data_IF_176591816816
#
_entry.id   IF_176591816816
#
_cell.length_a   1.000
_cell.length_b   1.000
_cell.length_c   1.000
_cell.angle_alpha   90.00
_cell.angle_beta   90.00
_cell.angle_gamma   90.00
#
_symmetry.space_group_name_H-M   'P 1'
#
loop_
_entity.id
_entity.type
_entity.pdbx_description
1 polymer ?
#
# COMPACT_ATOMS: atom_id res chain seq x y z
N UNK A 1 -26.71 19.67 28.49
CA UNK A 1 -25.67 19.06 27.36
C UNK A 1 -24.89 18.29 27.67
N UNK A 2 -24.33 18.07 29.09
CA UNK A 2 -23.13 17.30 29.04
C UNK A 2 -23.01 16.11 29.33
N UNK A 3 -25.09 15.66 29.95
CA UNK A 3 -24.93 14.04 30.35
C UNK A 3 -25.77 13.36 28.95
N UNK A 4 -25.62 14.02 27.73
CA UNK A 4 -25.71 13.30 26.91
C UNK A 4 -24.35 12.69 26.21
N UNK A 5 -22.96 13.22 26.75
CA UNK A 5 -21.98 12.39 25.66
C UNK A 5 -21.85 11.19 26.57
N UNK A 6 -22.01 11.19 27.91
CA UNK A 6 -21.35 10.42 28.58
C UNK A 6 -22.48 8.79 28.59
N UNK A 7 -24.04 8.92 28.45
CA UNK A 7 -24.23 7.78 28.31
C UNK A 7 -24.39 7.32 26.94
N UNK A 8 -23.74 8.11 25.75
CA UNK A 8 -23.50 7.40 24.30
C UNK A 8 -22.23 6.98 24.43
N UNK A 9 -21.52 7.33 25.13
CA UNK A 9 -19.79 6.59 25.22
C UNK A 9 -20.14 5.00 25.73
N UNK A 10 -20.90 5.18 26.82
CA UNK A 10 -21.15 3.75 27.61
C UNK A 10 -21.93 2.84 26.75
N UNK A 11 -22.98 3.76 25.89
CA UNK A 11 -23.92 3.05 24.87
C UNK A 11 -23.18 1.86 23.83
N UNK A 12 -22.24 2.74 23.18
CA UNK A 12 -21.16 1.93 22.08
C UNK A 12 -19.69 1.17 23.19
N UNK A 13 -19.98 1.98 23.93
CA UNK A 13 -18.72 0.66 24.87
C UNK A 13 -19.84 -1.00 24.85
N UNK A 14 -20.99 -0.48 25.57
CA UNK A 14 -21.59 -1.89 25.75
C UNK A 14 -22.31 -2.55 24.47
N UNK A 15 -22.81 -1.26 23.62
CA UNK A 15 -23.22 -2.26 22.02
C UNK A 15 -21.78 -2.79 21.40
N UNK A 16 -20.74 -2.44 21.47
CA UNK A 16 -19.36 -2.86 21.08
C UNK A 16 -18.96 -4.54 22.01
N UNK A 17 -18.98 -4.69 23.00
CA UNK A 17 -19.10 -5.47 24.01
C UNK A 17 -20.13 -6.76 23.83
N UNK A 18 -21.26 -5.94 23.46
CA UNK A 18 -22.09 -6.90 22.96
C UNK A 18 -21.92 -7.70 21.63
N UNK A 19 -21.82 -6.65 20.74
CA UNK A 19 -21.30 -7.21 18.90
C UNK A 19 -20.37 -8.43 19.02
N UNK A 20 -19.32 -8.11 19.92
CA UNK A 20 -18.16 -8.94 19.96
C UNK A 20 -18.35 -10.16 20.61
N UNK A 21 -19.42 -9.96 21.79
CA UNK A 21 -19.91 -11.65 22.00
C UNK A 21 -20.37 -11.92 21.80
N UNK A 22 -21.31 -11.82 20.69
CA UNK A 22 -22.00 -12.53 19.22
C UNK A 22 -21.40 -12.65 18.67
N UNK A 23 -20.01 -12.60 17.87
CA UNK A 23 -19.49 -12.75 16.74
C UNK A 23 -18.74 -14.00 17.46
N UNK A 24 -18.72 -13.76 19.11
CA UNK A 24 -17.57 -15.26 19.59
C UNK A 24 -18.34 -16.58 19.97
N UNK A 25 -19.27 -16.42 20.57
CA UNK A 25 -20.81 -17.01 20.66
C UNK A 25 -21.12 -17.97 19.28
N UNK A 26 -21.04 -17.26 18.20
CA UNK A 26 -21.58 -17.58 17.11
C UNK A 26 -20.28 -18.81 16.35
N UNK A 27 -19.16 -18.40 16.86
CA UNK A 27 -17.38 -18.88 16.31
C UNK A 27 -17.37 -20.26 17.55
N UNK A 28 -18.40 -19.91 18.36
CA UNK A 28 -17.67 -21.27 19.59
C UNK A 28 -16.70 -21.31 20.58
N UNK A 29 -15.92 -20.25 20.09
CA UNK A 29 -14.87 -19.37 20.50
C UNK A 29 -15.39 -18.90 22.53
N UNK A 30 -14.57 -19.10 23.36
CA UNK A 30 -15.02 -18.42 24.87
C UNK A 30 -14.63 -16.82 24.31
N UNK A 31 -15.13 -16.16 25.25
CA UNK A 31 -15.35 -14.76 25.73
C UNK A 31 -13.72 -14.70 26.15
N UNK A 32 -12.66 -15.35 25.52
CA UNK A 32 -11.17 -14.55 25.68
C UNK A 32 -10.64 -13.65 24.53
N UNK A 33 -10.68 -12.86 25.07
CA UNK A 33 -9.19 -11.67 24.65
C UNK A 33 -9.18 -10.78 23.37
N UNK A 34 -10.07 -10.18 23.79
CA UNK A 34 -9.52 -8.56 22.47
C UNK A 34 -8.82 -9.00 21.77
N UNK A 35 -8.89 -9.83 20.42
CA UNK A 35 -7.32 -10.11 19.79
C UNK A 35 -6.75 -8.59 19.77
N UNK A 36 -5.55 -8.40 20.54
CA UNK A 36 -4.61 -7.49 20.30
C UNK A 36 -2.99 -7.48 19.43
N UNK A 37 -2.55 -6.92 19.35
CA UNK A 37 -1.12 -7.30 18.90
C UNK A 37 -0.32 -7.74 19.71
N UNK A 38 0.51 -8.75 19.30
CA UNK A 38 1.26 -9.42 20.08
C UNK A 38 2.53 -8.79 20.22
N UNK A 39 2.73 -7.64 19.59
CA UNK A 39 3.90 -6.52 20.18
C UNK A 39 3.79 -5.43 19.87
N UNK A 40 4.27 -4.41 20.35
CA UNK A 40 4.60 -3.15 19.44
C UNK A 40 5.09 -3.00 18.57
N UNK A 41 6.33 -3.70 17.97
CA UNK A 41 7.10 -4.18 16.88
C UNK A 41 6.17 -4.59 16.00
N UNK A 42 5.62 -5.38 16.06
CA UNK A 42 4.65 -6.36 15.16
C UNK A 42 3.64 -5.61 14.76
N UNK A 43 2.71 -4.60 14.89
CA UNK A 43 1.85 -3.58 15.02
C UNK A 43 3.15 -2.60 14.17
N UNK A 44 3.54 -1.76 14.71
CA UNK A 44 4.76 -1.08 13.54
C UNK A 44 4.80 -1.32 12.47
N UNK A 45 5.50 -2.99 12.16
CA UNK A 45 5.80 -3.30 10.96
C UNK A 45 4.53 -3.85 10.06
N UNK A 46 3.46 -3.86 10.16
CA UNK A 46 2.51 -4.26 10.21
C UNK A 46 1.61 -2.92 9.70
N UNK A 47 1.64 -1.76 10.49
CA UNK A 47 1.39 -0.21 10.51
C UNK A 47 2.37 0.40 8.86
N UNK A 48 3.46 -0.05 9.30
CA UNK A 48 4.16 0.42 7.77
C UNK A 48 4.18 -0.38 6.71
N UNK A 49 3.89 -1.67 6.74
CA UNK A 49 3.99 -2.48 5.64
C UNK A 49 2.25 -1.53 5.24
N UNK A 50 1.48 -1.69 5.94
CA UNK A 50 0.42 -0.74 5.11
C UNK A 50 0.20 0.90 4.47
N UNK A 51 1.38 1.28 4.74
CA UNK A 51 1.42 2.53 4.31
C UNK A 51 2.73 2.12 3.24
N UNK A 52 3.93 1.68 3.33
CA UNK A 52 5.10 0.99 2.13
C UNK A 52 4.37 0.50 1.05
N UNK A 53 4.03 0.98 -0.20
CA UNK A 53 3.46 -0.06 -1.58
C UNK A 53 3.97 0.25 -2.07
N UNK A 54 3.37 0.04 -3.81
CA UNK A 54 3.99 0.23 -4.79
C UNK A 54 3.88 2.28 -5.11
N UNK A 55 3.32 2.88 -4.66
CA UNK A 55 3.59 4.23 -4.78
C UNK A 55 4.37 5.04 -4.11
N UNK A 56 4.86 4.26 -3.03
CA UNK A 56 6.51 4.55 -3.01
C UNK A 56 7.45 4.41 -3.90
N UNK A 57 7.47 3.02 -4.35
CA UNK A 57 8.01 2.70 -5.16
C UNK A 57 8.42 2.99 -6.79
N UNK A 58 7.57 3.51 -7.40
CA UNK A 58 6.90 4.04 -8.54
C UNK A 58 6.74 5.61 -8.12
N UNK A 59 5.59 5.65 -8.12
CA UNK A 59 4.79 7.02 -8.29
C UNK A 59 5.97 8.54 -7.45
N UNK A 60 6.54 8.04 -6.24
CA UNK A 60 6.99 8.80 -5.43
C UNK A 60 8.60 8.69 -6.74
N UNK A 61 9.44 8.46 -7.20
CA UNK A 61 10.30 8.49 -7.87
C UNK A 61 9.92 9.63 -8.77
N UNK A 62 8.99 9.14 -9.64
CA UNK A 62 8.24 9.61 -10.98
C UNK A 62 8.28 11.21 -10.46
N UNK A 63 7.70 11.68 -9.55
CA UNK A 63 6.70 12.51 -8.96
C UNK A 63 8.09 13.57 -8.28
N UNK A 64 9.34 13.09 -8.06
CA UNK A 64 10.35 13.09 -7.20
C UNK A 64 11.10 13.93 -8.59
N UNK A 65 11.37 12.93 -9.99
CA UNK A 65 12.06 13.78 -10.77
C UNK A 65 11.31 15.15 -11.83
N UNK A 66 9.97 14.07 -11.98
CA UNK A 66 8.89 15.77 -12.81
C UNK A 66 8.91 17.28 -11.38
N UNK A 67 9.10 16.65 -10.24
CA UNK A 67 9.02 18.09 -9.28
C UNK A 67 10.36 18.76 -9.28
N UNK A 68 11.63 18.15 -9.88
CA UNK A 68 12.34 19.17 -9.80
C UNK A 68 13.61 18.48 -8.69
N UNK A 69 13.37 17.01 -8.63
CA UNK A 69 14.65 16.41 -7.66
C UNK A 69 14.37 16.61 -6.29
N UNK A 70 15.57 17.32 -5.82
CA UNK A 70 15.64 17.79 -4.39
C UNK A 70 14.71 18.77 -4.11
N UNK A 71 14.40 19.53 -4.90
CA UNK A 71 13.38 20.95 -4.07
C UNK A 71 11.97 20.19 -3.77
N UNK A 72 11.22 19.24 -4.48
CA UNK A 72 10.20 18.17 -4.30
C UNK A 72 10.69 17.13 -2.73
N UNK A 73 12.06 17.02 -2.88
CA UNK A 73 12.31 16.08 -1.52
C UNK A 73 11.79 17.12 -0.45
N UNK A 74 12.47 17.68 -0.33
CA UNK A 74 12.32 18.67 0.82
C UNK A 74 11.13 19.25 0.81
N UNK A 75 9.89 19.90 -0.04
CA UNK A 75 8.56 20.08 0.07
C UNK A 75 7.91 18.92 0.75
N UNK A 76 8.23 17.49 0.30
CA UNK A 76 7.80 16.49 0.52
C UNK A 76 7.96 16.27 2.12
N UNK A 77 9.08 16.33 3.00
CA UNK A 77 9.48 16.42 4.12
C UNK A 77 8.53 17.40 5.09
N UNK A 78 8.39 18.57 4.53
CA UNK A 78 8.13 18.88 5.42
C UNK A 78 6.23 18.95 5.41
N UNK A 79 5.65 18.50 4.59
CA UNK A 79 4.63 17.58 3.90
C UNK A 79 3.85 16.71 4.79
N UNK A 80 5.31 15.92 4.73
CA UNK A 80 5.06 14.56 5.60
C UNK A 80 4.82 15.04 7.31
N UNK A 81 6.01 15.76 8.22
CA UNK A 81 5.96 15.90 8.82
C UNK A 81 4.68 17.36 9.58
N UNK A 82 4.27 17.82 8.44
CA UNK A 82 2.72 18.55 8.83
C UNK A 82 1.20 17.88 9.00
N UNK A 83 1.50 16.70 7.72
CA UNK A 83 -0.12 16.37 7.36
C UNK A 83 0.29 14.88 8.22
N UNK A 84 1.14 14.30 7.48
CA UNK A 84 1.34 12.50 7.06
C UNK A 84 0.96 12.15 8.81
N UNK A 85 2.40 12.86 9.62
CA UNK A 85 2.12 12.13 10.96
C UNK A 85 1.04 12.70 12.72
N UNK A 86 0.41 13.82 12.23
CA UNK A 86 -1.03 14.24 13.07
C UNK A 86 -2.24 13.00 12.37
N UNK A 87 -2.37 13.24 11.19
CA UNK A 87 -3.56 12.14 10.61
C UNK A 87 -3.39 10.60 11.02
N UNK A 88 -2.10 9.96 10.62
CA UNK A 88 -2.25 8.82 11.41
C UNK A 88 -2.46 8.68 12.66
N UNK A 89 -1.41 9.65 13.40
CA UNK A 89 -2.20 9.82 14.90
C UNK A 89 -3.69 9.87 15.17
N UNK A 90 -4.49 10.52 14.47
CA UNK A 90 -5.62 10.83 14.94
C UNK A 90 -6.65 9.64 14.31
N UNK A 91 -6.09 8.78 13.23
CA UNK A 91 -6.96 7.61 12.86
C UNK A 91 -6.47 6.66 13.78
N UNK A 92 -5.60 6.47 13.91
CA UNK A 92 -5.05 5.25 15.21
C UNK A 92 -6.11 5.66 16.29
N UNK A 93 -6.06 6.54 16.71
CA UNK A 93 -6.72 7.70 18.32
C UNK A 93 -8.22 6.94 18.00
N UNK A 94 -8.79 7.46 17.10
CA UNK A 94 -9.97 6.82 16.72
C UNK A 94 -10.43 5.30 16.60
N UNK A 95 -9.39 4.39 15.92
CA UNK A 95 -9.42 2.90 16.22
C UNK A 95 -9.54 2.63 17.50
N UNK A 96 -8.59 3.08 17.77
CA UNK A 96 -8.30 2.92 19.47
C UNK A 96 -8.67 2.56 20.30
N UNK A 97 -9.72 3.98 20.10
CA UNK A 97 -10.53 4.55 21.00
C UNK A 97 -12.32 3.46 20.75
N UNK A 98 -12.35 3.36 19.54
CA UNK A 98 -13.34 2.14 19.43
C UNK A 98 -13.46 0.49 19.98
N UNK A 99 -12.56 0.65 19.22
CA UNK A 99 -11.94 -0.78 19.39
C UNK A 99 -12.82 -1.70 18.40
N UNK A 100 -13.44 -1.10 17.58
CA UNK A 100 -14.22 -1.96 16.02
C UNK A 100 -13.80 -1.45 15.11
N UNK A 101 -14.58 -1.71 13.65
CA UNK A 101 -14.50 -1.46 12.56
C UNK A 101 -14.65 0.31 12.21
N UNK A 102 -14.28 0.50 11.37
CA UNK A 102 -14.14 1.91 11.37
C UNK A 102 -15.48 2.50 10.87
N UNK A 103 -16.78 1.85 10.49
CA UNK A 103 -18.00 2.40 10.34
C UNK A 103 -18.65 2.45 11.93
N UNK A 104 -18.72 1.71 12.67
CA UNK A 104 -18.97 1.23 13.99
C UNK A 104 -17.96 2.80 14.43
N UNK A 105 -16.91 3.06 14.25
CA UNK A 105 -15.44 4.04 14.99
C UNK A 105 -16.37 4.92 15.12
N UNK A 106 -16.20 5.81 13.40
CA UNK A 106 -16.79 6.99 13.08
C UNK A 106 -18.36 7.38 14.20
N UNK A 107 -19.21 5.99 13.61
CA UNK A 107 -20.47 6.24 14.47
C UNK A 107 -20.48 6.43 16.32
N UNK A 108 -19.20 5.77 17.23
CA UNK A 108 -19.25 6.06 18.00
C UNK A 108 -18.94 7.01 18.42
N UNK A 109 -17.98 8.38 17.56
CA UNK A 109 -18.10 9.69 17.73
C UNK A 109 -19.51 10.23 17.48
N UNK A 110 -20.20 10.07 16.52
CA UNK A 110 -21.54 10.89 16.32
C UNK A 110 -22.30 9.54 15.64
N UNK A 111 -23.60 9.56 15.36
CA UNK A 111 -23.96 8.01 14.65
C UNK A 111 -24.37 9.29 13.04
N UNK A 112 -24.48 10.25 12.89
CA UNK A 112 -24.77 10.26 11.46
C UNK A 112 -23.46 10.76 10.75
N UNK A 113 -22.22 10.11 11.08
CA UNK A 113 -20.70 10.22 10.56
C UNK A 113 -20.41 8.63 10.39
N UNK A 114 -21.10 7.86 10.42
CA UNK A 114 -21.21 6.31 9.73
C UNK A 114 -20.59 6.35 8.45
N UNK A 115 -21.31 7.22 7.25
CA UNK A 115 -21.06 7.53 6.45
C UNK A 115 -19.38 7.45 5.89
N UNK A 116 -18.71 8.20 6.50
CA UNK A 116 -17.26 8.13 6.09
C UNK A 116 -16.73 6.77 6.84
N UNK A 117 -16.81 6.32 7.07
CA UNK A 117 -16.11 5.22 7.67
C UNK A 117 -16.99 3.73 6.30
N UNK A 118 -18.08 4.19 5.62
CA UNK A 118 -18.44 3.49 4.36
C UNK A 118 -17.67 3.69 3.09
N UNK A 119 -17.05 5.41 3.11
CA UNK A 119 -16.39 6.07 2.09
C UNK A 119 -14.84 5.30 2.26
N UNK A 120 -14.46 5.45 3.36
CA UNK A 120 -13.18 4.97 3.61
C UNK A 120 -13.09 3.46 2.86
N UNK A 121 -14.05 2.33 3.37
CA UNK A 121 -14.05 0.88 3.09
C UNK A 121 -14.23 1.05 1.77
N UNK A 122 -15.27 1.78 0.94
CA UNK A 122 -15.31 1.71 -0.86
C UNK A 122 -13.98 2.05 -1.19
N UNK A 123 -13.33 2.98 -0.34
CA UNK A 123 -11.70 3.91 -1.12
C UNK A 123 -10.61 1.92 -1.39
N UNK A 124 -11.00 1.58 0.00
CA UNK A 124 -10.12 0.27 0.16
C UNK A 124 -10.54 -0.91 -0.70
N UNK A 125 -11.47 -0.68 -1.02
CA UNK A 125 -12.49 -2.08 -2.10
C UNK A 125 -12.09 -1.46 -3.11
N UNK A 126 -12.21 -0.61 -3.76
CA UNK A 126 -11.48 -0.34 -5.09
C UNK A 126 -10.33 -0.02 -5.59
N UNK A 127 -9.44 0.46 -4.55
CA UNK A 127 -7.83 -0.06 -4.95
C UNK A 127 -7.68 -1.32 -4.32
N UNK A 128 -8.41 -2.25 -4.15
CA UNK A 128 -7.81 -3.41 -4.25
C UNK A 128 -8.21 -4.63 -5.50
N UNK A 129 -9.08 -3.60 -6.25
CA UNK A 129 -9.54 -4.27 -7.73
C UNK A 129 -8.41 -4.09 -8.71
N UNK A 130 -7.49 -2.99 -8.58
CA UNK A 130 -6.21 -2.60 -9.26
C UNK A 130 -5.05 -3.13 -8.55
N UNK A 131 -5.11 -2.93 -7.19
CA UNK A 131 -3.84 -3.34 -6.63
C UNK A 131 -3.54 -4.74 -6.59
N UNK A 132 -4.18 -5.69 -6.76
CA UNK A 132 -4.35 -6.91 -6.74
C UNK A 132 -3.72 -7.48 -8.55
N UNK A 133 -4.12 -7.10 -9.34
CA UNK A 133 -3.42 -7.17 -10.78
C UNK A 133 -2.37 -6.96 -11.08
N UNK A 134 -1.90 -5.45 -10.63
CA UNK A 134 -0.40 -5.11 -10.34
C UNK A 134 0.29 -5.91 -9.95
N UNK A 135 -0.34 -6.08 -8.47
CA UNK A 135 0.46 -7.15 -7.95
C UNK A 135 0.63 -8.83 -8.39
N UNK A 136 -0.20 -9.18 -9.16
CA UNK A 136 0.15 -10.10 -10.19
C UNK A 136 1.36 -10.05 -11.18
N UNK A 137 1.37 -8.79 -12.08
CA UNK A 137 2.87 -8.50 -12.58
C UNK A 137 3.99 -8.58 -11.95
N UNK A 138 3.95 -7.57 -10.69
CA UNK A 138 5.36 -8.09 -9.85
C UNK A 138 5.79 -9.28 -9.28
N UNK A 139 4.60 -10.23 -9.08
CA UNK A 139 4.93 -11.34 -9.32
C UNK A 139 5.55 -12.26 -10.27
N UNK A 140 4.72 -12.25 -11.35
CA UNK A 140 4.94 -12.56 -12.72
C UNK A 140 6.80 -11.78 -13.27
N UNK A 141 7.06 -10.97 -12.73
CA UNK A 141 8.08 -10.28 -13.24
C UNK A 141 9.47 -10.98 -12.47
N UNK A 142 9.12 -11.04 -11.11
CA UNK A 142 9.99 -11.76 -10.36
C UNK A 142 10.23 -13.38 -10.47
N UNK A 143 9.05 -13.93 -11.08
CA UNK A 143 9.39 -15.37 -11.88
C UNK A 143 10.58 -15.27 -13.00
N UNK A 144 10.24 -13.97 -13.45
CA UNK A 144 10.98 -14.08 -14.79
C UNK A 144 12.65 -13.67 -14.54
N UNK A 145 12.75 -13.08 -13.44
CA UNK A 145 13.79 -12.58 -13.31
C UNK A 145 14.79 -14.03 -12.86
N UNK A 146 14.13 -14.92 -11.71
CA UNK A 146 14.91 -15.72 -10.91
C UNK A 146 14.50 -16.89 -12.11
N UNK A 147 13.58 -17.14 -13.01
CA UNK A 147 14.27 -18.80 -13.80
C UNK A 147 14.57 -18.80 -14.93
N UNK A 148 14.09 -17.56 -15.67
CA UNK A 148 14.26 -16.89 -17.16
C UNK A 148 15.71 -15.87 -16.86
N UNK A 149 15.51 -15.06 -16.59
CA UNK A 149 16.75 -13.89 -16.75
C UNK A 149 17.19 -12.91 -17.76
N UNK A 150 15.63 -13.31 -18.81
CA UNK A 150 15.74 -12.13 -19.77
C UNK A 150 13.93 -12.26 -20.29
N UNK A 151 14.17 -11.00 -21.20
CA UNK A 151 12.74 -11.03 -21.61
C UNK A 151 12.18 -10.67 -23.17
N UNK A 152 12.62 -11.72 -24.07
CA UNK A 152 12.53 -11.98 -25.26
C UNK A 152 13.45 -10.86 -25.92
N UNK A 153 14.24 -9.83 -25.64
CA UNK A 153 15.10 -8.84 -26.28
C UNK A 153 14.70 -7.69 -25.88
N UNK A 154 13.42 -7.30 -25.59
CA UNK A 154 12.94 -6.00 -25.52
C UNK A 154 11.54 -6.06 -23.91
N UNK A 155 12.56 -5.60 -23.39
CA UNK A 155 11.28 -5.32 -21.93
C UNK A 155 10.16 -5.24 -22.14
N UNK A 156 9.73 -3.99 -23.13
CA UNK A 156 8.43 -3.36 -23.43
C UNK A 156 7.79 -3.61 -24.13
N UNK A 157 8.41 -4.91 -24.81
CA UNK A 157 7.58 -5.36 -26.04
C UNK A 157 6.96 -6.91 -24.99
N UNK A 158 7.64 -7.52 -23.84
CA UNK A 158 7.21 -8.34 -23.15
C UNK A 158 5.84 -7.82 -22.15
N UNK A 159 6.32 -6.31 -21.58
CA UNK A 159 4.97 -6.01 -20.91
C UNK A 159 4.04 -5.96 -21.56
N UNK A 160 4.00 -5.33 -22.62
CA UNK A 160 2.80 -5.23 -23.69
C UNK A 160 2.23 -6.46 -23.89
N UNK A 161 3.00 -7.59 -24.27
CA UNK A 161 2.40 -8.38 -24.42
C UNK A 161 1.28 -9.42 -23.42
N UNK A 162 2.74 -8.91 -22.67
CA UNK A 162 1.91 -9.98 -20.86
C UNK A 162 0.59 -8.97 -20.59
N UNK A 163 0.70 -7.80 -20.43
CA UNK A 163 -0.54 -7.02 -19.86
C UNK A 163 -1.91 -7.03 -21.16
N UNK A 164 -2.02 -7.97 -22.08
CA UNK A 164 -2.68 -7.70 -23.87
C UNK A 164 -3.05 -9.19 -23.20
N UNK A 165 -2.29 -9.85 -22.97
CA UNK A 165 -2.87 -11.64 -22.79
C UNK A 165 -4.19 -11.60 -22.46
N UNK A 166 -5.20 -12.38 -22.26
CA UNK A 166 -6.71 -11.99 -21.42
C UNK A 166 -6.65 -13.47 -20.22
N UNK A 167 -5.36 -13.84 -19.97
CA UNK A 167 -5.28 -14.97 -19.70
C UNK A 167 -4.36 -15.29 -18.07
N UNK A 168 -3.02 -14.72 -18.47
CA UNK A 168 -1.86 -14.53 -17.83
C UNK A 168 -2.03 -13.57 -16.64
N UNK A 169 -2.40 -12.47 -17.42
CA UNK A 169 -3.07 -11.02 -16.01
C UNK A 169 -3.29 -11.53 -14.97
N UNK A 170 -4.68 -12.46 -15.27
CA UNK A 170 -5.73 -13.08 -14.53
C UNK A 170 -4.91 -13.96 -13.43
N UNK A 171 -4.32 -14.94 -14.28
CA UNK A 171 -3.45 -16.02 -13.26
C UNK A 171 -2.83 -15.67 -12.43
N UNK A 172 -1.90 -15.18 -12.42
CA UNK A 172 -0.49 -14.15 -11.60
C UNK A 172 -1.50 -13.50 -10.39
N UNK A 173 -2.32 -12.48 -10.43
CA UNK A 173 -3.04 -12.04 -10.04
C UNK A 173 -4.31 -12.77 -9.16
N UNK A 174 -4.89 -13.97 -9.43
CA UNK A 174 -5.43 -14.98 -8.37
C UNK A 174 -4.43 -15.78 -7.66
N UNK A 175 -3.38 -16.04 -8.08
CA UNK A 175 -2.44 -16.68 -7.36
C UNK A 175 -1.96 -15.46 -6.12
N UNK A 176 -2.01 -14.45 -6.34
CA UNK A 176 -1.68 -13.54 -4.97
C UNK A 176 -2.98 -13.43 -4.28
N UNK A 177 -4.02 -12.83 -4.95
CA UNK A 177 -5.23 -13.01 -4.15
C UNK A 177 -5.70 -14.38 -3.19
N UNK A 178 -5.67 -15.26 -3.71
CA UNK A 178 -5.76 -16.65 -3.14
C UNK A 178 -4.30 -16.51 -1.99
N UNK A 179 -3.36 -16.20 -2.06
CA UNK A 179 -2.16 -16.01 -1.10
C UNK A 179 -2.67 -15.30 -0.08
N UNK A 180 -3.11 -14.00 -0.37
CA UNK A 180 -3.03 -12.83 0.90
C UNK A 180 -4.99 -13.51 1.51
N UNK A 181 -5.82 -13.86 0.89
CA UNK A 181 -6.87 -14.36 1.59
C UNK A 181 -6.90 -15.64 2.13
N UNK A 182 -5.77 -16.63 2.38
CA UNK A 182 -5.40 -17.82 3.14
C UNK A 182 -4.82 -17.37 4.04
N UNK A 183 -4.09 -16.40 4.04
CA UNK A 183 -3.09 -15.76 5.61
C UNK A 183 -4.07 -14.92 6.36
N UNK A 184 -5.44 -14.12 5.83
CA UNK A 184 -5.85 -13.44 6.46
C UNK A 184 -7.21 -14.41 6.63
N UNK A 185 -7.08 -15.41 7.06
CA UNK A 185 -8.60 -16.26 7.39
C UNK A 185 -7.98 -16.99 8.91
N UNK A 186 -6.48 -16.80 9.16
CA UNK A 186 -6.15 -17.00 10.67
C UNK A 186 -6.36 -15.51 11.17
N UNK A 187 -6.33 -14.50 10.69
CA UNK A 187 -6.49 -13.16 11.42
C UNK A 187 -5.03 -12.50 10.76
N UNK A 188 -5.07 -11.03 11.34
CA UNK A 188 -4.17 -9.82 10.50
C UNK A 188 -3.52 -9.53 12.16
N UNK A 189 -3.42 -10.35 13.68
CA UNK A 189 -2.90 -10.08 14.39
C UNK A 189 -1.79 -11.45 14.69
N UNK A 190 -2.05 -12.16 13.94
CA UNK A 190 -1.00 -13.98 14.09
C UNK A 190 -0.15 -13.72 13.23
N UNK A 191 -0.44 -14.68 12.34
CA UNK A 191 0.29 -14.88 11.24
C UNK A 191 0.65 -13.51 10.21
N UNK A 192 -0.29 -12.63 10.12
CA UNK A 192 0.22 -11.64 8.79
C UNK A 192 1.69 -10.67 9.57
N UNK A 193 1.22 -10.43 11.10
CA UNK A 193 2.35 -9.98 12.17
C UNK A 193 3.01 -10.45 11.87
N UNK A 194 3.59 -11.78 12.17
CA UNK A 194 4.40 -12.75 12.29
C UNK A 194 5.55 -12.71 10.98
N UNK A 195 4.98 -12.24 9.63
CA UNK A 195 5.48 -12.23 8.29
C UNK A 195 5.98 -11.06 7.96
N UNK A 196 5.43 -9.91 8.64
CA UNK A 196 5.59 -8.45 8.32
C UNK A 196 6.73 -8.29 8.87
N UNK A 197 6.81 -8.85 10.30
CA UNK A 197 8.41 -9.03 11.66
C UNK A 197 9.25 -9.07 10.19
N UNK A 198 9.07 -10.05 9.50
CA UNK A 198 10.29 -10.42 8.50
C UNK A 198 10.23 -9.72 7.02
N UNK A 199 9.22 -9.93 6.51
CA UNK A 199 8.75 -8.74 5.38
C UNK A 199 9.79 -7.30 5.31
N UNK A 200 9.38 -6.71 6.71
CA UNK A 200 9.43 -4.95 6.13
C UNK A 200 10.60 -4.50 6.06
N UNK A 201 11.75 -5.03 7.51
CA UNK A 201 12.85 -5.22 7.58
C UNK A 201 13.78 -5.87 6.18
N UNK A 202 13.44 -6.95 5.73
CA UNK A 202 13.62 -7.18 4.08
C UNK A 202 13.66 -6.52 3.11
N UNK A 203 12.35 -5.54 3.30
CA UNK A 203 12.11 -4.97 2.06
C UNK A 203 13.19 -3.92 2.21
N UNK A 204 13.29 -3.38 3.51
CA UNK A 204 14.43 -1.70 3.05
C UNK A 204 15.80 -2.47 3.34
N UNK A 205 16.23 -3.61 3.30
CA UNK A 205 17.20 -3.79 3.45
C UNK A 205 17.65 -4.12 1.68
N UNK A 206 16.64 -4.76 1.25
CA UNK A 206 16.82 -4.57 -0.59
C UNK A 206 16.46 -3.96 -0.92
N UNK A 207 15.83 -2.78 -0.64
CA UNK A 207 15.92 -1.41 -1.10
C UNK A 207 17.55 -0.78 -1.35
N UNK A 208 18.06 -0.73 0.20
CA UNK A 208 19.48 -0.10 0.26
C UNK A 208 20.33 -1.42 -0.57
N UNK A 209 20.62 -2.54 -1.18
CA UNK A 209 21.04 -3.06 -1.71
C UNK A 209 21.32 -2.89 -3.13
N UNK A 210 19.74 -2.65 -3.91
CA UNK A 210 19.77 -1.93 -4.99
C UNK A 210 19.95 -0.44 -5.45
N UNK A 211 19.98 0.39 -4.12
CA UNK A 211 20.10 1.75 -4.30
C UNK A 211 21.93 1.86 -4.37
N UNK A 212 22.05 1.08 -3.11
CA UNK A 212 24.20 1.42 -3.25
C UNK A 212 24.60 0.69 -4.53
N UNK A 213 23.78 -0.45 -5.71
CA UNK A 213 24.13 -0.47 -6.28
C UNK A 213 23.90 0.26 -7.76
N UNK A 214 22.75 0.78 -7.81
CA UNK A 214 22.37 1.81 -8.79
C UNK A 214 23.37 2.89 -8.67
N UNK A 215 23.56 3.40 -7.53
CA UNK A 215 24.61 4.61 -7.14
C UNK A 215 26.16 4.11 -7.42
N UNK A 216 26.31 3.42 -7.33
CA UNK A 216 28.14 2.99 -7.66
C UNK A 216 28.56 1.56 -9.13
N UNK A 217 27.43 1.24 -9.84
CA UNK A 217 27.87 0.60 -10.68
C UNK A 217 27.50 1.23 -12.22
N UNK A 218 25.90 2.07 -11.87
CA UNK A 218 25.78 2.47 -13.20
C UNK A 218 26.45 4.41 -13.69
N UNK A 219 26.76 4.04 -14.57
CA UNK A 219 27.25 5.44 -15.33
C UNK A 219 26.52 6.69 -15.51
N UNK A 220 26.92 7.91 -15.08
CA UNK A 220 26.14 8.95 -14.74
C UNK A 220 25.05 8.84 -13.42
N UNK A 221 25.29 7.94 -13.00
CA UNK A 221 24.83 8.12 -11.17
C UNK A 221 25.00 9.13 -10.26
N UNK A 222 25.75 9.52 -10.39
CA UNK A 222 26.64 11.17 -9.65
C UNK A 222 25.32 12.10 -10.32
N UNK A 223 24.84 12.22 -11.43
CA UNK A 223 24.18 13.90 -12.14
C UNK A 223 23.17 13.14 -11.47
N UNK A 224 22.55 11.66 -11.39
CA UNK A 224 21.11 11.53 -11.07
C UNK A 224 21.23 11.82 -9.73
N UNK A 225 22.38 11.49 -8.62
CA UNK A 225 22.35 11.76 -7.39
C UNK A 225 21.95 13.47 -6.75
N UNK A 226 22.87 13.80 -7.83
CA UNK A 226 23.32 15.23 -7.65
C UNK A 226 21.54 16.25 -7.38
N UNK A 227 21.08 15.73 -8.94
CA UNK A 227 19.87 16.66 -9.27
C UNK A 227 18.28 15.97 -7.92
N UNK A 228 19.08 14.76 -7.46
CA UNK A 228 17.72 14.14 -6.56
C UNK A 228 18.03 14.97 -5.30
N UNK A 229 19.33 15.05 -4.64
CA UNK A 229 19.52 15.59 -3.52
C UNK A 229 19.49 17.11 -3.58
N UNK A 230 19.85 17.72 -4.32
CA UNK A 230 20.42 19.45 -4.05
C UNK A 230 18.77 19.97 -4.44
N UNK A 231 18.76 20.71 -3.57
CA UNK A 231 17.25 21.70 -3.94
C UNK A 231 17.13 22.72 -5.04
N UNK A 232 17.01 23.08 -6.16
CA UNK A 232 16.75 23.65 -6.56
C UNK A 232 15.46 24.37 -6.63
N UNK A 233 15.58 25.69 -5.81
CA UNK A 233 14.12 26.53 -5.30
C UNK A 233 13.89 27.02 -6.79
N UNK A 234 14.88 27.13 -7.96
CA UNK A 234 13.92 28.21 -9.03
C UNK A 234 12.97 27.21 -9.30
N UNK A 235 12.63 26.02 -9.33
CA UNK A 235 11.89 24.66 -9.74
C UNK A 235 10.73 24.63 -9.15
N UNK A 236 10.53 25.40 -8.02
CA UNK A 236 9.51 25.22 -6.97
C UNK A 236 8.14 25.72 -7.63
N UNK A 237 7.26 25.13 -7.56
CA UNK A 237 5.74 26.06 -8.11
C UNK A 237 5.14 25.19 -7.56
N UNK A 238 3.46 25.75 -7.68
CA UNK A 238 2.43 25.69 -6.90
C UNK A 238 1.80 23.78 -7.27
N UNK A 239 2.08 23.37 -8.04
CA UNK A 239 1.98 22.27 -8.77
C UNK A 239 3.00 20.78 -7.53
N UNK A 240 4.32 21.85 -7.80
CA UNK A 240 5.36 20.92 -7.09
C UNK A 240 4.43 20.24 -5.38
N UNK A 241 4.20 21.68 -4.98
CA UNK A 241 3.52 21.43 -3.43
C UNK A 241 2.22 20.72 -3.46
N UNK A 242 1.40 20.58 -4.75
CA UNK A 242 0.17 19.70 -4.46
C UNK A 242 0.18 18.54 -4.95
N UNK A 243 1.26 18.07 -5.66
CA UNK A 243 1.74 16.81 -5.98
C UNK A 243 2.62 16.03 -4.63
N UNK A 244 3.22 16.72 -4.38
CA UNK A 244 3.84 16.71 -2.81
C UNK A 244 2.54 16.32 -2.00
N UNK A 245 1.19 17.20 -1.51
CA UNK A 245 0.64 16.98 -0.68
C UNK A 245 -0.19 15.86 -1.09
N UNK A 246 -0.80 15.50 -2.26
CA UNK A 246 -1.32 14.32 -3.15
C UNK A 246 -0.23 13.23 -2.74
N UNK A 247 1.04 12.91 -3.09
CA UNK A 247 1.27 11.88 -3.14
C UNK A 247 1.63 11.13 -1.50
N UNK A 248 1.83 12.38 -0.34
CA UNK A 248 1.99 11.80 1.02
C UNK A 248 -0.03 11.29 1.60
N UNK A 249 -0.49 12.21 1.20
CA UNK A 249 -2.03 11.77 1.42
C UNK A 249 -2.03 10.10 1.16
N UNK A 250 -1.58 9.97 -0.30
CA UNK A 250 -2.01 8.58 -1.00
C UNK A 250 -0.70 7.39 -0.65
N UNK A 251 0.04 7.79 -0.15
CA UNK A 251 1.50 6.93 0.11
C UNK A 251 1.03 6.33 1.60
N UNK A 252 0.81 7.60 1.96
CA UNK A 252 0.45 6.86 3.99
C UNK A 252 -1.03 6.11 4.21
N UNK A 253 -1.64 6.69 3.19
CA UNK A 253 -3.14 5.82 2.70
C UNK A 253 -3.90 6.12 4.01
N UNK A 254 -4.02 7.49 4.00
CA UNK A 254 -5.07 8.68 4.92
C UNK A 254 -6.24 8.72 4.15
N UNK A 255 -7.43 8.49 5.25
CA UNK A 255 -8.66 8.32 4.42
C UNK A 255 -8.87 7.43 4.18
N UNK A 256 -8.14 5.98 4.37
CA UNK A 256 -8.24 5.00 3.71
C UNK A 256 -8.92 3.86 5.04
N UNK A 257 -9.31 4.21 5.81
CA UNK A 257 -9.65 3.49 7.13
C UNK A 257 -8.30 2.72 7.80
N UNK A 258 -7.45 2.62 7.11
CA UNK A 258 -6.57 1.35 7.47
C UNK A 258 -6.02 1.63 8.71
N UNK A 259 -5.53 3.32 9.54
CA UNK A 259 -5.73 2.98 10.05
C UNK A 259 -6.54 3.31 11.55
N UNK A 260 -7.49 3.28 11.15
CA UNK A 260 -8.52 2.90 12.05
C UNK A 260 -8.54 1.64 12.39
N UNK A 261 -8.85 0.52 11.10
CA UNK A 261 -8.86 -0.65 11.70
C UNK A 261 -7.49 -1.54 12.48
N UNK A 262 -6.25 -0.84 12.06
CA UNK A 262 -5.35 -1.16 12.52
C UNK A 262 -5.11 -0.57 14.11
N UNK A 263 -5.45 0.45 14.83
CA UNK A 263 -5.55 0.74 16.28
C UNK A 263 -6.57 0.54 16.61
N UNK A 264 -7.64 -0.31 15.99
CA UNK A 264 -8.84 -1.17 16.88
C UNK A 264 -7.83 -2.06 18.03
N UNK A 265 -6.87 -2.55 17.69
CA UNK A 265 -5.94 -3.62 17.95
C UNK A 265 -5.29 -3.76 18.89
N UNK A 266 -5.03 -1.70 19.09
CA UNK A 266 -3.67 -1.29 19.71
C UNK A 266 -4.18 -1.64 21.43
N UNK A 267 -3.00 -1.70 22.33
CA UNK A 267 -3.05 -1.84 23.49
C UNK A 267 -3.01 -0.27 24.26
N UNK A 268 -3.74 -0.04 25.36
CA UNK A 268 -3.83 1.70 25.89
C UNK A 268 -2.39 2.03 26.20
N UNK A 269 -1.43 1.34 26.57
CA UNK A 269 -0.09 1.63 26.65
C UNK A 269 1.06 2.03 26.01
N UNK A 270 0.10 2.22 24.67
CA UNK A 270 1.40 2.12 23.59
C UNK A 270 1.12 3.97 23.02
N UNK A 271 1.81 4.59 23.15
CA UNK A 271 2.08 5.37 22.48
C UNK A 271 2.18 6.25 21.15
N UNK A 272 0.63 6.57 20.93
CA UNK A 272 0.19 6.79 19.41
C UNK A 272 1.25 8.12 18.64
N UNK A 273 1.39 9.22 19.52
CA UNK A 273 2.52 10.18 18.83
C UNK A 273 4.07 9.27 18.14
N UNK A 274 4.32 8.61 18.69
CA UNK A 274 5.93 8.13 18.62
C UNK A 274 5.27 6.86 17.71
N UNK A 275 4.42 6.00 17.89
CA UNK A 275 4.23 5.10 16.60
C UNK A 275 3.62 5.88 15.48
N UNK A 276 2.57 7.15 15.16
CA UNK A 276 2.43 7.58 14.32
C UNK A 276 3.71 8.42 13.30
N UNK A 277 4.57 9.05 14.10
CA UNK A 277 6.12 9.01 13.88
C UNK A 277 6.52 8.39 12.79
N UNK A 278 7.05 6.97 13.79
CA UNK A 278 7.71 5.65 13.34
C UNK A 278 7.11 5.45 11.78
N UNK A 279 5.89 4.92 11.82
CA UNK A 279 5.26 4.63 10.29
C UNK A 279 4.90 5.63 9.45
N UNK A 280 5.41 7.55 9.43
CA UNK A 280 5.38 8.32 8.65
C UNK A 280 6.74 8.22 8.23
N UNK A 281 7.47 8.37 9.18
CA UNK A 281 9.38 7.98 8.65
C UNK A 281 9.98 6.69 8.19
N UNK A 282 8.78 5.68 8.28
CA UNK A 282 9.09 4.65 8.08
C UNK A 282 8.59 4.37 6.12
N UNK A 283 7.40 4.77 5.72
CA UNK A 283 7.15 5.04 4.74
C UNK A 283 7.80 6.52 3.68
N UNK A 284 8.42 7.22 4.25
CA UNK A 284 8.57 8.03 4.03
C UNK A 284 10.40 7.19 3.57
N UNK A 285 10.88 6.74 4.36
CA UNK A 285 12.14 6.10 4.11
C UNK A 285 12.24 5.26 3.21
N UNK A 286 11.07 4.09 3.15
CA UNK A 286 11.26 3.60 1.86
C UNK A 286 10.97 4.07 0.41
N UNK A 287 9.90 5.34 0.44
CA UNK A 287 10.27 6.01 -0.82
C UNK A 287 11.27 7.04 -1.71
N UNK A 288 11.90 7.48 -0.53
CA UNK A 288 13.68 8.24 -0.86
C UNK A 288 14.42 6.96 -1.16
N UNK A 289 14.11 6.20 -0.39
CA UNK A 289 14.90 4.44 -0.84
C UNK A 289 14.83 4.26 -2.55
N UNK A 290 13.87 4.15 -2.59
CA UNK A 290 13.06 3.79 -4.02
C UNK A 290 13.39 4.89 -5.02
N UNK A 291 13.87 6.24 -4.75
CA UNK A 291 13.93 7.28 -5.56
C UNK A 291 15.93 7.22 -5.83
N UNK A 292 16.48 6.56 -4.65
CA UNK A 292 18.10 6.06 -5.09
C UNK A 292 18.10 4.79 -5.69
N UNK A 293 17.25 3.98 -6.06
CA UNK A 293 17.44 2.77 -6.97
C UNK A 293 16.81 3.73 -8.63
N UNK A 294 15.81 4.47 -8.59
CA UNK A 294 15.28 4.79 -10.01
C UNK A 294 15.77 5.21 -10.53
N UNK A 295 16.05 6.92 -10.31
CA UNK A 295 16.70 8.30 -10.58
C UNK A 295 18.15 8.01 -10.90
N UNK A 296 19.03 7.28 -10.00
CA UNK A 296 20.42 7.43 -10.61
C UNK A 296 20.63 6.31 -11.81
N UNK A 297 20.03 5.43 -11.60
CA UNK A 297 20.07 4.38 -12.90
C UNK A 297 19.06 4.90 -14.08
N UNK A 298 18.23 5.50 -14.23
CA UNK A 298 17.54 6.59 -15.04
C UNK A 298 18.53 7.10 -15.72
N UNK A 299 18.96 8.31 -14.71
CA UNK A 299 20.01 9.43 -15.42
C UNK A 299 21.44 8.39 -16.23
N UNK A 300 21.59 7.40 -15.64
CA UNK A 300 22.86 7.05 -16.26
C UNK A 300 22.60 6.09 -17.83
N UNK A 301 21.34 5.65 -17.50
CA UNK A 301 21.30 4.91 -18.98
C UNK A 301 20.09 6.52 -19.48
N UNK A 302 20.36 7.37 -19.64
CA UNK A 302 19.92 8.15 -20.65
C UNK A 302 18.00 8.77 -21.10
N UNK A 303 17.36 7.77 -19.86
CA UNK A 303 16.06 7.54 -20.06
C UNK A 303 15.09 8.34 -19.02
N UNK A 304 14.47 8.69 -19.31
CA UNK A 304 13.14 10.04 -19.28
C UNK A 304 12.32 9.20 -17.74
N UNK A 305 12.28 9.53 -17.07
CA UNK A 305 11.83 8.72 -15.76
C UNK A 305 9.89 9.49 -15.60
N UNK A 306 9.50 9.97 -16.78
CA UNK A 306 8.31 9.95 -17.24
C UNK A 306 6.98 9.12 -17.31
N UNK A 307 7.12 8.05 -17.21
CA UNK A 307 6.35 7.00 -17.71
C UNK A 307 5.36 6.20 -16.60
N UNK A 308 5.25 7.20 -15.50
CA UNK A 308 4.51 6.33 -14.18
C UNK A 308 4.96 5.24 -13.98
N UNK A 309 4.07 4.18 -13.74
CA UNK A 309 4.23 2.37 -13.42
C UNK A 309 4.73 1.92 -14.75
N UNK A 310 4.73 2.08 -15.78
CA UNK A 310 5.34 1.34 -17.15
C UNK A 310 7.22 1.46 -16.91
N UNK A 311 7.56 2.73 -15.98
CA UNK A 311 8.80 3.07 -15.51
C UNK A 311 9.37 1.64 -14.80
N UNK A 312 8.86 0.89 -13.78
CA UNK A 312 8.87 -0.06 -13.14
C UNK A 312 9.07 -1.57 -14.12
N UNK A 313 8.35 -1.46 -14.78
CA UNK A 313 8.11 -2.82 -15.50
C UNK A 313 8.65 -3.06 -17.18
N UNK A 314 8.85 -1.81 -17.77
CA UNK A 314 9.66 -1.43 -18.77
C UNK A 314 10.87 -0.89 -18.79
N UNK A 315 11.40 -0.07 -18.02
CA UNK A 315 12.32 0.56 -18.15
C UNK A 315 13.56 -0.01 -16.97
N UNK A 316 12.88 0.20 -15.57
CA UNK A 316 14.00 -0.69 -14.77
C UNK A 316 14.16 -2.21 -14.83
N UNK A 317 13.68 -3.22 -15.80
CA UNK A 317 13.93 -4.25 -16.39
C UNK A 317 14.73 -4.20 -17.66
N UNK A 318 14.35 -3.42 -17.98
CA UNK A 318 15.67 -3.13 -19.24
C UNK A 318 16.94 -2.36 -18.74
N UNK A 319 16.95 -1.84 -17.99
CA UNK A 319 18.05 -1.14 -16.91
C UNK A 319 18.91 -2.03 -16.47
N UNK A 320 18.14 -3.40 -15.72
CA UNK A 320 19.06 -4.30 -14.90
C UNK A 320 19.24 -5.18 -15.91
N UNK A 321 18.60 -5.70 -17.10
CA UNK A 321 19.17 -6.99 -17.75
C UNK A 321 20.20 -6.50 -18.23
N UNK A 322 20.97 -4.84 -18.58
CA UNK A 322 22.44 -4.47 -19.25
C UNK A 322 23.06 -4.14 -17.93
N UNK A 323 22.85 -4.27 -16.98
CA UNK A 323 23.93 -3.71 -16.22
C UNK A 323 24.49 -5.52 -15.55
N UNK A 324 26.10 -5.20 -15.06
CA UNK A 324 26.48 -6.39 -14.21
C UNK A 324 25.81 -6.87 -13.48
N UNK A 325 25.22 -8.30 -13.16
CA UNK A 325 24.65 -8.82 -12.10
C UNK A 325 23.51 -8.54 -11.94
N UNK A 326 22.39 -7.95 -13.36
CA UNK A 326 21.36 -7.61 -13.17
C UNK A 326 20.27 -8.56 -12.89
N UNK A 327 20.80 -9.58 -13.14
CA UNK A 327 19.50 -10.51 -13.26
C UNK A 327 19.44 -10.53 -11.78
N UNK A 328 20.14 -10.33 -10.53
CA UNK A 328 20.38 -10.82 -9.38
C UNK A 328 19.36 -9.22 -8.69
N UNK A 329 19.64 -8.59 -8.86
CA UNK A 329 19.72 -7.33 -8.67
C UNK A 329 18.27 -6.83 -8.91
N UNK A 330 17.31 -7.07 -10.52
CA UNK A 330 16.31 -7.30 -10.77
C UNK A 330 15.23 -8.51 -9.89
N UNK A 331 16.09 -9.74 -9.66
CA UNK A 331 15.19 -10.26 -8.93
C UNK A 331 15.35 -9.74 -7.14
N UNK A 332 15.91 -9.25 -6.58
CA UNK A 332 16.20 -8.42 -5.10
C UNK A 332 14.77 -7.28 -5.15
N UNK A 333 14.75 -6.55 -6.14
CA UNK A 333 14.04 -5.39 -6.38
C UNK A 333 12.79 -5.46 -6.91
N UNK A 334 12.16 -6.68 -7.64
CA UNK A 334 11.00 -7.17 -7.42
C UNK A 334 10.41 -8.42 -6.29
N UNK A 335 11.24 -8.46 -5.86
CA UNK A 335 11.52 -9.47 -4.30
C UNK A 335 10.77 -8.16 -3.14
N UNK A 336 11.41 -7.32 -3.23
CA UNK A 336 10.90 -6.26 -2.35
C UNK A 336 9.71 -5.35 -2.99
N UNK A 337 9.43 -5.65 -4.11
CA UNK A 337 7.63 -5.45 -4.71
C UNK A 337 6.96 -5.64 -4.47
N UNK A 338 7.20 -7.27 -4.45
CA UNK A 338 6.21 -8.30 -3.72
C UNK A 338 5.94 -7.90 -2.51
N UNK A 339 6.86 -7.72 -1.35
CA UNK A 339 6.93 -7.69 0.10
C UNK A 339 6.13 -6.26 0.45
N UNK A 340 6.42 -5.48 -0.21
CA UNK A 340 5.66 -4.26 -0.16
C UNK A 340 3.99 -4.29 -0.73
N UNK A 341 3.58 -5.43 -2.10
CA UNK A 341 2.66 -5.23 -2.49
C UNK A 341 1.93 -5.83 -1.30
N UNK A 342 2.41 -7.46 -1.34
CA UNK A 342 1.71 -8.35 0.03
C UNK A 342 1.26 -7.47 1.23
N UNK A 343 2.44 -6.37 1.88
CA UNK A 343 1.72 -6.20 3.30
C UNK A 343 0.78 -5.20 2.85
N UNK A 344 0.42 -4.28 2.35
CA UNK A 344 -0.49 -3.45 1.82
C UNK A 344 -1.81 -4.24 1.70
N UNK A 345 -1.74 -4.74 0.94
CA UNK A 345 -3.10 -6.20 0.55
C UNK A 345 -3.55 -6.12 1.99
N UNK A 346 -2.65 -7.04 2.63
CA UNK A 346 -2.98 -7.06 4.04
C UNK A 346 -3.96 -6.45 4.64
N UNK A 347 -3.36 -5.47 4.62
CA UNK A 347 -4.21 -3.64 4.97
C UNK A 347 -5.44 -3.86 4.75
N UNK A 348 -5.65 -3.24 3.22
CA UNK A 348 -6.68 -3.24 2.67
C UNK A 348 -7.95 -4.42 2.97
N UNK A 349 -7.36 -5.53 2.40
CA UNK A 349 -8.17 -7.03 2.88
C UNK A 349 -9.27 -7.03 4.40
N UNK A 350 -7.94 -6.45 5.40
CA UNK A 350 -8.45 -6.50 6.50
C UNK A 350 -9.41 -5.07 7.05
N UNK A 351 -9.54 -4.38 6.05
CA UNK A 351 -10.27 -2.85 6.81
C UNK A 351 -11.59 -3.62 6.00
N UNK A 352 -11.90 -4.46 5.14
CA UNK A 352 -13.11 -4.48 4.74
C UNK A 352 -13.64 -5.57 5.35
N UNK A 353 -12.75 -6.59 5.46
CA UNK A 353 -13.20 -7.64 6.46
C UNK A 353 -13.78 -7.60 7.67
N UNK A 354 -12.94 -6.79 8.49
CA UNK A 354 -13.66 -6.32 9.78
C UNK A 354 -14.84 -5.82 9.71
N UNK A 355 -14.81 -4.46 8.86
CA UNK A 355 -16.72 -3.75 8.50
C UNK A 355 -17.82 -4.77 8.46
N UNK A 356 -17.36 -6.15 7.13
CA UNK A 356 -18.10 -7.22 7.37
C UNK A 356 -18.37 -7.84 8.36
N UNK A 357 -17.44 -8.05 9.03
CA UNK A 357 -17.90 -9.05 10.58
C UNK A 357 -18.82 -8.20 11.55
N UNK A 358 -18.18 -7.22 11.54
CA UNK A 358 -18.88 -6.32 12.53
C UNK A 358 -20.37 -5.95 12.32
N UNK A 359 -20.44 -5.15 10.66
CA UNK A 359 -22.01 -4.69 9.90
C UNK A 359 -22.60 -5.81 9.87
N UNK A 360 -22.18 -6.67 9.18
CA UNK A 360 -22.70 -7.56 8.24
C UNK A 360 -22.91 -9.23 9.51
N UNK A 361 -22.25 -8.49 10.44
CA UNK A 361 -22.41 -10.04 11.70
C UNK A 361 -22.30 -11.67 11.00
N UNK A 362 -21.25 -11.25 10.17
CA UNK A 362 -20.48 -12.36 9.38
C UNK A 362 -19.31 -12.69 10.21
N UNK A 363 -19.04 -14.18 10.25
CA UNK A 363 -18.12 -15.33 10.73
C UNK A 363 -16.88 -15.00 9.67
N UNK A 364 -15.82 -14.57 10.62
CA UNK A 364 -14.28 -14.51 9.58
C UNK A 364 -14.08 -15.36 8.48
N UNK A 365 -14.00 -16.01 8.73
CA UNK A 365 -13.77 -17.35 7.07
C UNK A 365 -14.82 -16.60 6.28
N UNK A 366 -16.10 -16.46 6.20
CA UNK A 366 -17.01 -16.25 5.53
C UNK A 366 -17.04 -14.92 4.62
N UNK A 367 -16.56 -13.86 5.53
CA UNK A 367 -16.04 -12.43 5.57
C UNK A 367 -15.22 -12.57 4.40
N UNK A 368 -14.23 -12.97 4.54
CA UNK A 368 -12.75 -13.45 4.14
C UNK A 368 -13.07 -14.02 2.75
N UNK A 369 -13.48 -14.61 2.81
CA UNK A 369 -14.27 -15.42 1.47
C UNK A 369 -14.95 -14.90 0.53
N UNK A 370 -16.18 -13.46 1.18
CA UNK A 370 -16.77 -13.38 0.12
C UNK A 370 -16.45 -12.15 -0.51
N UNK A 371 -14.80 -10.98 0.67
CA UNK A 371 -14.25 -10.00 0.04
C UNK A 371 -13.40 -10.34 -1.32
N UNK A 372 -12.42 -11.65 -0.97
CA UNK A 372 -11.67 -12.67 -2.17
C UNK A 372 -12.60 -12.72 -3.46
N UNK A 373 -13.79 -13.24 -3.15
CA UNK A 373 -14.94 -13.17 -4.52
C UNK A 373 -14.76 -12.12 -5.14
N UNK A 374 -15.76 -10.89 -4.15
CA UNK A 374 -15.82 -9.49 -4.66
C UNK A 374 -14.40 -9.19 -5.72
N UNK A 375 -13.31 -9.30 -4.97
CA UNK A 375 -11.96 -8.85 -5.42
C UNK A 375 -11.67 -9.38 -6.74
N UNK A 376 -11.66 -10.53 -6.84
CA UNK A 376 -11.82 -11.61 -7.79
C UNK A 376 -12.07 -11.37 -9.39
N UNK A 377 -13.63 -11.33 -8.92
CA UNK A 377 -14.59 -11.18 -9.38
C UNK A 377 -14.32 -9.82 -10.24
N UNK A 378 -13.93 -8.50 -10.08
CA UNK A 378 -13.33 -7.56 -10.28
C UNK A 378 -12.50 -7.58 -10.68
N UNK A 379 -11.59 -8.39 -10.59
CA UNK A 379 -9.84 -8.30 -10.77
C UNK A 379 -9.92 -8.86 -12.42
N UNK A 380 -10.71 -9.67 -12.68
CA UNK A 380 -10.87 -10.45 -13.84
C UNK A 380 -11.58 -8.90 -15.31
N UNK A 381 -12.01 -8.47 -14.69
CA UNK A 381 -12.76 -7.31 -15.34
C UNK A 381 -11.20 -6.38 -15.26
N UNK A 382 -10.66 -5.87 -14.65
CA UNK A 382 -9.61 -5.06 -14.48
C UNK A 382 -8.69 -5.61 -15.36
N UNK A 383 -8.18 -6.26 -15.31
CA UNK A 383 -7.31 -7.39 -15.99
C UNK A 383 -6.97 -7.33 -17.81
N UNK A 384 -8.77 -8.15 -18.08
CA UNK A 384 -9.40 -7.99 -19.35
C UNK A 384 -9.65 -6.47 -19.62
N UNK A 385 -9.42 -5.37 -19.16
CA UNK A 385 -9.55 -4.25 -19.42
C UNK A 385 -8.28 -3.21 -20.20
N UNK A 386 -6.92 -4.03 -19.46
CA UNK A 386 -5.80 -3.96 -20.24
C UNK A 386 -5.65 -4.08 -21.52
N UNK A 387 -5.97 -5.40 -22.14
CA UNK A 387 -6.21 -6.47 -23.02
C UNK A 387 -7.10 -6.38 -24.03
N UNK A 388 -8.15 -7.80 -24.03
CA UNK A 388 -9.19 -7.42 -24.87
C UNK A 388 -10.23 -6.62 -24.68
N UNK A 389 -10.53 -5.93 -23.20
CA UNK A 389 -11.43 -4.84 -23.36
C UNK A 389 -10.89 -3.32 -23.26
N UNK A 390 -9.60 -3.57 -23.63
CA UNK A 390 -9.14 -1.98 -23.73
C UNK A 390 -10.07 -0.82 -24.32
N UNK A 391 -10.78 -1.00 -25.33
CA UNK A 391 -12.02 -0.09 -26.07
C UNK A 391 -13.03 -0.13 -25.20
N UNK A 392 -13.27 -0.47 -24.07
CA UNK A 392 -14.98 -0.64 -23.59
C UNK A 392 -14.26 0.53 -22.37
N UNK A 393 -14.65 1.79 -22.65
CA UNK A 393 -14.37 2.99 -22.06
C UNK A 393 -16.00 3.22 -21.45
N UNK A 394 -16.59 3.41 -19.99
CA UNK A 394 -17.14 3.68 -19.23
C UNK A 394 -17.47 5.67 -19.33
N UNK A 395 -17.79 6.11 -20.43
CA UNK A 395 -17.52 7.51 -20.37
C UNK A 395 -17.65 8.26 -19.26
N UNK A 396 -18.53 7.95 -18.04
CA UNK A 396 -17.79 9.32 -17.23
C UNK A 396 -16.98 8.24 -15.88
N UNK A 397 -15.91 7.19 -16.37
CA UNK A 397 -15.10 7.39 -15.46
C UNK A 397 -13.52 7.84 -16.09
N UNK A 398 -14.17 8.38 -17.04
CA UNK A 398 -13.23 8.19 -18.10
C UNK A 398 -12.11 10.24 -17.54
N UNK A 399 -12.53 10.46 -16.51
CA UNK A 399 -12.09 11.98 -16.42
C UNK A 399 -10.88 11.77 -16.07
N UNK A 400 -9.78 10.38 -15.84
CA UNK A 400 -8.87 10.46 -15.08
C UNK A 400 -7.56 9.61 -15.50
N UNK A 401 -8.34 9.01 -16.57
CA UNK A 401 -7.24 7.73 -17.22
C UNK A 401 -6.24 7.90 -17.99
N UNK A 402 -6.58 9.27 -18.83
CA UNK A 402 -5.14 9.73 -19.69
C UNK A 402 -3.79 10.42 -18.79
N UNK A 403 -3.79 10.17 -17.82
CA UNK A 403 -2.76 10.55 -17.04
C UNK A 403 -1.82 9.10 -16.33
N UNK A 404 -2.53 7.66 -16.22
CA UNK A 404 -2.22 6.50 -16.00
C UNK A 404 -1.54 5.82 -17.20
N UNK A 405 -1.33 5.94 -18.32
CA UNK A 405 -0.48 6.00 -19.07
C UNK A 405 0.52 6.27 -19.28
#
# INVERSE_FOLDING_TARGET
MLLGGVNFQLRCRFEGEIIIAYIFLKEGKSMEQKQQWGSRFGYLMVAAGASIGLGNIWKFPYLAYRGGGGVFLVVYLLVVLALAKPMVEMETAIGRHSGLDTVTAFECINPRWGFVGWIGNLCTIMINFYYVVVGGWVLRYLCQFIFVGNFGGDPSAFFKGFTSDPVQPIIWSMILLIFVSAMLLFGITNKVERLAKFIMPALILMLIICGVYACTITDGAAGGLKYYLLPDFSKFTVKVFADAVTQVLFSVGIGWSLFITLGANIPKKNNLKSDALFVSFADTFAAVLAGFVIIPSAFGAGIDVQKGPALVFEVMSGIFLNLPGGRIIGSCFFLALIFAVISSLFSFFETNIRTAEVKLKMGRKKATLIIAIIIGIANIFVSLGFGPMKGFQIPWLYYGSTEFY
#
